data_IF_750210668178
#
_entry.id   IF_750210668178
#
_cell.length_a   1.000
_cell.length_b   1.000
_cell.length_c   1.000
_cell.angle_alpha   90.00
_cell.angle_beta   90.00
_cell.angle_gamma   90.00
#
_symmetry.space_group_name_H-M   'P 1'
#
loop_
_entity.id
_entity.type
_entity.pdbx_description
1 polymer ?
#
# COMPACT_ATOMS: atom_id res chain seq x y z
N UNK A 1 28.63 -0.68 -33.51
CA UNK A 1 27.50 0.53 -33.59
C UNK A 1 27.03 0.21 -32.47
N UNK A 2 26.76 2.11 -31.59
CA UNK A 2 25.80 2.59 -30.72
C UNK A 2 24.12 1.96 -30.88
N UNK A 3 23.73 1.48 -30.02
CA UNK A 3 22.02 1.75 -30.34
C UNK A 3 22.32 2.99 -30.47
N UNK A 4 20.83 3.18 -31.69
CA UNK A 4 20.64 4.75 -31.35
C UNK A 4 19.58 5.26 -30.40
N UNK A 5 20.10 6.36 -29.84
CA UNK A 5 19.62 6.99 -29.17
C UNK A 5 18.01 7.20 -29.01
N UNK A 6 17.38 6.73 -27.99
CA UNK A 6 15.84 6.80 -28.19
C UNK A 6 15.21 8.53 -28.23
N UNK A 7 14.86 8.81 -29.11
CA UNK A 7 13.58 10.44 -28.73
C UNK A 7 12.45 10.01 -28.57
N UNK A 8 12.15 10.38 -27.21
CA UNK A 8 10.63 10.78 -27.26
C UNK A 8 10.07 11.26 -28.09
N UNK A 9 8.58 11.27 -28.69
CA UNK A 9 7.46 11.69 -29.54
C UNK A 9 7.29 12.64 -28.77
N UNK A 10 7.10 13.79 -29.60
CA UNK A 10 6.21 15.04 -29.07
C UNK A 10 5.03 15.21 -28.12
N UNK A 11 3.74 13.91 -28.47
CA UNK A 11 2.99 13.70 -27.77
C UNK A 11 3.06 12.05 -27.58
N UNK A 12 3.01 11.60 -26.34
CA UNK A 12 3.16 10.08 -25.93
C UNK A 12 1.82 9.35 -26.63
N UNK A 13 2.25 8.15 -27.14
CA UNK A 13 1.16 7.55 -27.35
C UNK A 13 1.05 6.08 -27.04
N UNK A 14 0.12 4.91 -26.63
CA UNK A 14 0.09 3.75 -25.96
C UNK A 14 0.33 3.26 -26.69
N UNK A 15 1.31 2.45 -26.87
CA UNK A 15 1.56 0.71 -27.43
C UNK A 15 1.70 0.06 -26.43
N UNK A 16 0.12 -0.82 -26.62
CA UNK A 16 0.09 -2.04 -25.76
C UNK A 16 1.41 -3.00 -25.82
N UNK A 17 0.88 -4.03 -24.37
CA UNK A 17 2.10 -4.89 -24.47
C UNK A 17 3.80 -4.47 -24.28
N UNK A 18 4.06 -3.93 -23.60
CA UNK A 18 5.37 -3.76 -23.42
C UNK A 18 6.21 -4.81 -22.67
N UNK A 19 6.06 -6.10 -22.44
CA UNK A 19 6.85 -7.53 -22.67
C UNK A 19 7.20 -7.47 -20.99
N UNK A 20 6.64 -6.59 -20.02
CA UNK A 20 6.68 -6.80 -18.37
C UNK A 20 5.42 -7.24 -18.20
N UNK A 21 5.71 -7.69 -16.99
CA UNK A 21 4.88 -8.67 -15.66
C UNK A 21 3.08 -8.38 -15.88
N UNK A 22 3.56 -7.01 -15.99
CA UNK A 22 2.13 -5.98 -15.46
C UNK A 22 1.23 -5.61 -17.06
N UNK A 23 1.46 -5.96 -18.13
CA UNK A 23 1.58 -5.21 -19.16
C UNK A 23 -0.02 -5.47 -19.99
N UNK A 24 -0.40 -6.63 -19.08
CA UNK A 24 -2.65 -6.59 -19.70
C UNK A 24 -2.93 -6.10 -18.49
N UNK A 25 -2.60 -5.35 -17.49
CA UNK A 25 -3.02 -4.19 -16.83
C UNK A 25 -3.18 -3.24 -16.52
N UNK A 26 -1.77 -2.89 -16.81
CA UNK A 26 -1.31 -1.23 -16.67
C UNK A 26 -1.93 -0.60 -17.86
N UNK A 27 -2.38 0.75 -17.93
CA UNK A 27 -2.99 1.24 -18.54
C UNK A 27 -3.36 2.77 -18.41
N UNK A 28 -3.06 4.03 -19.61
CA UNK A 28 -3.22 5.13 -19.66
C UNK A 28 -4.49 6.00 -19.00
N UNK A 29 -6.04 4.34 -19.28
CA UNK A 29 -6.76 5.21 -18.58
C UNK A 29 -7.74 4.73 -17.24
N UNK A 30 -7.84 5.73 -15.93
CA UNK A 30 -8.89 5.02 -15.22
C UNK A 30 -10.33 4.45 -15.42
N UNK A 31 -10.52 4.11 -14.71
CA UNK A 31 -12.21 3.33 -14.62
C UNK A 31 -12.65 1.66 -14.86
N UNK A 32 -13.69 1.45 -14.64
CA UNK A 32 -13.87 -0.20 -14.66
C UNK A 32 -14.14 -0.64 -16.00
N UNK A 33 -13.90 -2.01 -16.23
CA UNK A 33 -13.50 -2.79 -17.43
C UNK A 33 -15.10 -3.81 -17.43
N UNK A 34 -15.43 -3.74 -16.19
CA UNK A 34 -16.44 -5.23 -16.29
C UNK A 34 -17.39 -4.76 -14.88
N UNK A 35 -18.78 -5.08 -15.29
CA UNK A 35 -19.37 -4.80 -13.94
C UNK A 35 -19.75 -6.24 -12.80
N UNK A 36 -19.16 -6.13 -12.00
CA UNK A 36 -19.11 -7.10 -10.99
C UNK A 36 -19.01 -6.55 -9.60
N UNK A 37 -20.14 -6.74 -9.13
CA UNK A 37 -20.46 -6.30 -7.71
C UNK A 37 -18.87 -7.26 -6.43
N UNK A 38 -18.94 -6.31 -5.82
CA UNK A 38 -17.80 -6.59 -4.42
C UNK A 38 -18.83 -7.62 -3.66
N UNK A 39 -18.48 -8.91 -3.19
CA UNK A 39 -19.41 -9.50 -2.04
C UNK A 39 -19.20 -8.95 -0.47
N UNK A 40 -20.36 -9.13 0.01
CA UNK A 40 -19.97 -8.43 1.29
C UNK A 40 -20.25 -9.54 2.34
N UNK A 41 -19.94 -9.76 3.42
CA UNK A 41 -19.78 -10.83 4.81
C UNK A 41 -20.62 -10.05 6.00
N UNK A 42 -20.72 -11.04 7.09
CA UNK A 42 -20.99 -10.19 8.39
C UNK A 42 -20.59 -9.06 9.14
N UNK A 43 -19.19 -9.19 8.89
CA UNK A 43 -18.57 -8.28 9.63
C UNK A 43 -18.55 -6.56 9.51
N UNK A 44 -17.95 -5.98 10.09
CA UNK A 44 -18.53 -4.36 10.41
C UNK A 44 -17.45 -3.98 9.08
N UNK A 45 -16.60 -4.51 8.98
CA UNK A 45 -15.43 -4.34 7.70
C UNK A 45 -15.19 -5.18 6.50
N UNK A 46 -15.35 -4.52 5.64
CA UNK A 46 -14.81 -5.50 4.55
C UNK A 46 -13.46 -4.82 3.65
N UNK A 47 -12.83 -5.88 4.29
CA UNK A 47 -11.33 -5.58 2.82
C UNK A 47 -11.51 -6.28 1.64
N UNK A 48 -11.07 -5.54 0.59
CA UNK A 48 -11.06 -6.21 -0.54
C UNK A 48 -9.14 -5.38 -0.66
N UNK A 49 -8.33 -7.38 -0.83
CA UNK A 49 -7.28 -6.49 -0.75
C UNK A 49 -6.09 -8.02 -1.25
N UNK A 50 -5.17 -8.00 -1.15
CA UNK A 50 -4.00 -9.32 -1.95
C UNK A 50 -3.02 -8.97 -0.59
N UNK A 51 -1.92 -10.35 -0.14
CA UNK A 51 -0.85 -10.03 0.52
C UNK A 51 0.03 -10.08 -0.38
N UNK A 52 0.28 -8.87 -0.37
CA UNK A 52 1.72 -7.32 -0.75
C UNK A 52 1.71 -7.01 0.34
N UNK A 53 2.90 -6.03 0.16
CA UNK A 53 3.63 -4.75 1.31
C UNK A 53 2.64 -4.07 1.80
N UNK A 54 1.59 -3.65 0.83
CA UNK A 54 0.38 -2.89 1.23
C UNK A 54 -0.96 -3.12 1.67
N UNK A 55 -1.08 -4.43 1.37
CA UNK A 55 -2.32 -5.56 1.47
C UNK A 55 -2.05 -5.72 3.32
N UNK A 56 -1.05 -6.41 3.20
CA UNK A 56 -0.10 -6.95 4.84
C UNK A 56 -0.61 -6.00 5.84
N UNK A 57 -0.28 -4.34 5.87
CA UNK A 57 -0.64 -3.51 6.70
C UNK A 57 -1.95 -3.12 7.55
N UNK A 58 -2.57 -3.11 6.55
CA UNK A 58 -4.42 -3.25 6.87
C UNK A 58 -4.64 -4.15 7.77
N UNK A 59 -4.24 -5.77 6.89
CA UNK A 59 -4.61 -7.02 7.91
C UNK A 59 -4.30 -7.14 9.24
N UNK A 60 -2.74 -7.06 9.63
CA UNK A 60 -1.81 -6.65 10.65
C UNK A 60 -2.78 -5.49 11.67
N UNK A 61 -2.64 -4.40 10.74
CA UNK A 61 -3.93 -3.26 12.33
C UNK A 61 -5.05 -3.98 12.49
N UNK A 62 -5.93 -4.94 11.84
CA UNK A 62 -6.88 -5.68 11.83
C UNK A 62 -6.72 -6.44 13.21
N UNK A 63 -5.64 -7.07 12.92
CA UNK A 63 -5.10 -8.58 13.80
C UNK A 63 -4.68 -7.80 15.21
N UNK A 64 -3.92 -6.63 15.01
CA UNK A 64 -3.41 -6.24 16.10
C UNK A 64 -4.34 -5.32 17.18
N UNK A 65 -5.37 -5.36 16.51
CA UNK A 65 -7.02 -4.66 17.27
C UNK A 65 -7.73 -5.97 18.28
N UNK A 66 -7.90 -6.73 17.19
CA UNK A 66 -8.35 -7.94 17.84
C UNK A 66 -7.40 -8.63 18.87
N UNK A 67 -6.15 -8.75 18.61
CA UNK A 67 -5.44 -9.01 20.10
C UNK A 67 -5.57 -8.19 21.39
N UNK A 68 -5.95 -6.94 20.86
CA UNK A 68 -6.46 -5.96 22.19
C UNK A 68 -7.57 -6.25 22.61
N UNK A 69 -8.30 -7.22 22.03
CA UNK A 69 -10.17 -7.49 22.85
C UNK A 69 -10.70 -6.66 22.06
N UNK A 70 -10.76 -6.01 20.66
CA UNK A 70 -11.17 -4.91 20.17
C UNK A 70 -12.24 -5.76 18.83
N UNK A 71 -13.26 -6.75 19.86
CA UNK A 71 -14.38 -7.45 18.92
C UNK A 71 -14.98 -6.91 17.71
N UNK A 72 -15.05 -5.05 17.76
CA UNK A 72 -15.52 -4.32 17.00
C UNK A 72 -14.97 -4.77 15.54
N UNK A 73 -13.53 -4.87 15.77
CA UNK A 73 -12.68 -4.47 14.82
C UNK A 73 -12.90 -5.62 13.88
N UNK A 74 -13.52 -6.89 14.27
CA UNK A 74 -14.02 -7.61 12.86
C UNK A 74 -14.46 -7.63 11.61
N UNK A 75 -13.26 -8.44 10.68
CA UNK A 75 -13.49 -8.09 9.46
C UNK A 75 -13.89 -9.02 8.46
N UNK A 76 -14.08 -8.87 7.03
CA UNK A 76 -14.34 -10.45 6.28
C UNK A 76 -13.51 -9.32 5.09
N UNK A 77 -11.86 -10.25 5.00
CA UNK A 77 -11.10 -10.29 3.67
C UNK A 77 -11.25 -10.80 2.59
N UNK A 78 -11.47 -9.75 1.71
CA UNK A 78 -11.92 -10.81 0.43
C UNK A 78 -10.34 -10.44 -0.67
N UNK A 79 -10.04 -11.26 -1.45
CA UNK A 79 -9.31 -11.72 -2.00
C UNK A 79 -9.21 -11.20 -3.85
N UNK A 80 -8.36 -9.61 -4.18
CA UNK A 80 -8.81 -9.24 -5.31
C UNK A 80 -7.07 -9.96 -6.09
N UNK A 81 -7.40 -10.41 -7.01
CA UNK A 81 -6.65 -11.01 -7.67
C UNK A 81 -6.00 -9.53 -9.05
N UNK A 82 -4.80 -8.80 -8.53
CA UNK A 82 -4.27 -7.73 -9.49
C UNK A 82 -4.05 -8.18 -10.67
N UNK A 83 -3.54 -8.94 -10.74
CA UNK A 83 -3.14 -9.91 -11.95
C UNK A 83 -4.21 -10.11 -12.65
N UNK A 84 -5.31 -10.57 -12.89
CA UNK A 84 -6.57 -10.96 -13.16
C UNK A 84 -7.26 -9.77 -13.87
N UNK A 85 -6.79 -8.89 -12.90
CA UNK A 85 -7.64 -7.08 -13.17
C UNK A 85 -8.80 -7.40 -12.44
N UNK A 86 -8.95 -7.98 -11.01
CA UNK A 86 -10.48 -7.41 -10.26
C UNK A 86 -10.46 -6.17 -9.92
N UNK A 87 -9.11 -5.41 -9.74
CA UNK A 87 -9.42 -3.96 -9.26
C UNK A 87 -9.90 -3.16 -9.88
N UNK A 88 -10.31 -3.75 -11.59
CA UNK A 88 -10.76 -2.56 -12.31
C UNK A 88 -12.65 -3.68 -12.26
N UNK A 89 -13.39 -4.35 -11.65
CA UNK A 89 -14.03 -3.98 -11.58
C UNK A 89 -15.91 -3.25 -11.03
N UNK A 90 -16.36 -2.91 -11.50
CA UNK A 90 -17.13 -1.53 -11.26
C UNK A 90 -17.43 -1.63 -9.87
N UNK A 91 -18.03 -2.57 -8.75
CA UNK A 91 -17.94 -2.53 -7.73
C UNK A 91 -16.58 -2.02 -6.58
N UNK A 92 -15.76 -2.41 -7.33
CA UNK A 92 -14.07 -2.21 -6.87
C UNK A 92 -13.98 -0.35 -7.08
N UNK A 93 -14.30 -0.16 -8.00
CA UNK A 93 -13.88 0.71 -8.42
C UNK A 93 -15.14 2.06 -7.65
N UNK A 94 -15.99 1.52 -7.62
CA UNK A 94 -17.01 2.57 -6.69
C UNK A 94 -16.00 2.92 -5.21
N UNK A 95 -15.75 1.73 -4.84
CA UNK A 95 -14.76 2.15 -3.61
C UNK A 95 -13.68 3.05 -3.57
N UNK A 96 -13.18 2.29 -4.30
CA UNK A 96 -11.48 3.43 -4.97
C UNK A 96 -11.44 3.07 -6.25
N UNK A 97 -11.75 4.79 -6.90
CA UNK A 97 -11.39 4.89 -8.15
C UNK A 97 -9.50 4.69 -8.59
N UNK A 98 -9.10 4.63 -7.76
CA UNK A 98 -7.42 4.41 -8.03
C UNK A 98 -7.37 3.07 -8.46
N UNK A 99 -8.19 1.97 -8.43
CA UNK A 99 -8.42 0.81 -8.90
C UNK A 99 -7.07 0.33 -7.74
N UNK A 100 -6.70 0.47 -6.78
CA UNK A 100 -5.59 -0.44 -6.14
C UNK A 100 -6.10 -0.83 -4.97
N UNK A 101 -5.30 -1.85 -4.35
CA UNK A 101 -5.43 -2.74 -2.89
C UNK A 101 -4.73 -2.04 -1.80
N UNK A 102 -4.57 -2.38 -0.42
CA UNK A 102 -6.01 -2.47 0.41
C UNK A 102 -6.84 -1.27 -0.01
N UNK A 103 -8.22 -1.71 -0.02
CA UNK A 103 -9.51 -1.11 0.03
C UNK A 103 -10.30 -1.60 0.73
N UNK A 104 -10.93 -0.69 1.72
CA UNK A 104 -12.04 -0.89 2.57
C UNK A 104 -13.48 -0.56 2.55
N UNK A 105 -14.23 -1.10 2.75
CA UNK A 105 -15.99 -0.30 3.60
C UNK A 105 -15.85 -0.85 5.09
N UNK A 106 -16.01 0.62 6.13
CA UNK A 106 -16.59 0.34 6.80
C UNK A 106 -18.25 0.47 7.08
N UNK A 107 -18.87 -1.02 7.72
CA UNK A 107 -20.53 -0.84 7.45
C UNK A 107 -20.94 -0.73 8.69
N UNK A 108 -20.02 -0.60 9.93
CA UNK A 108 -20.92 -0.63 11.20
C UNK A 108 -21.20 0.89 10.88
N UNK A 109 -21.45 1.84 10.32
CA UNK A 109 -22.29 2.89 10.45
C UNK A 109 -23.64 3.15 9.11
N UNK A 110 -24.05 3.91 9.10
CA UNK A 110 -24.92 4.48 7.52
C UNK A 110 -24.74 5.70 7.21
N UNK A 111 -24.52 6.71 6.16
CA UNK A 111 -24.06 5.55 5.23
C UNK A 111 -22.60 5.14 5.26
N UNK A 112 -22.39 3.99 4.40
CA UNK A 112 -20.91 2.92 4.98
C UNK A 112 -19.89 4.11 4.20
N UNK A 113 -19.04 4.02 4.85
CA UNK A 113 -17.44 4.74 4.32
C UNK A 113 -16.80 3.93 3.89
N UNK A 114 -16.53 4.36 2.80
CA UNK A 114 -15.15 3.78 1.84
C UNK A 114 -13.97 4.43 2.37
N UNK A 115 -12.66 3.24 2.45
CA UNK A 115 -11.40 4.03 2.76
C UNK A 115 -9.92 3.29 1.95
N UNK A 116 -9.77 4.19 1.44
CA UNK A 116 -8.56 3.55 0.54
C UNK A 116 -7.12 4.12 0.31
N UNK A 117 -6.01 3.64 0.31
CA UNK A 117 -4.58 3.95 0.52
C UNK A 117 -4.41 2.95 2.05
N UNK A 118 -3.40 2.23 1.87
CA UNK A 118 -3.00 1.48 3.37
C UNK A 118 -2.90 2.68 4.23
N UNK A 119 -2.45 3.76 4.00
CA UNK A 119 -1.98 4.81 5.14
C UNK A 119 -3.10 5.27 5.72
N UNK A 120 -3.99 5.58 4.78
CA UNK A 120 -4.91 6.47 5.03
C UNK A 120 -6.13 5.07 6.10
N UNK A 121 -6.30 3.77 5.58
CA UNK A 121 -6.71 2.83 6.37
C UNK A 121 -6.59 2.60 7.88
N UNK A 122 -5.17 2.53 7.72
CA UNK A 122 -4.12 2.57 9.13
C UNK A 122 -4.65 3.97 10.14
N UNK A 123 -4.34 4.99 9.87
CA UNK A 123 -5.22 6.38 10.34
C UNK A 123 -6.43 6.38 10.70
N UNK A 124 -7.48 5.70 9.62
CA UNK A 124 -8.85 5.72 10.09
C UNK A 124 -9.04 4.77 11.20
N UNK A 125 -8.57 3.36 11.23
CA UNK A 125 -9.17 2.93 12.09
C UNK A 125 -8.12 2.88 13.39
N UNK A 126 -6.79 3.55 13.39
CA UNK A 126 -6.51 4.29 14.70
C UNK A 126 -7.25 5.40 15.56
N UNK A 127 -8.03 6.35 14.84
CA UNK A 127 -9.04 6.87 15.21
C UNK A 127 -10.44 6.36 15.94
N UNK A 128 -10.94 5.49 14.78
CA UNK A 128 -11.59 4.93 15.09
C UNK A 128 -11.71 4.48 16.15
N UNK A 129 -11.00 3.55 16.47
CA UNK A 129 -10.84 2.42 18.09
C UNK A 129 -9.66 3.85 18.94
N UNK A 130 -9.04 4.90 19.11
CA UNK A 130 -8.21 5.39 19.72
C UNK A 130 -6.96 4.41 19.96
N UNK A 131 -6.20 3.71 18.97
CA UNK A 131 -5.48 2.65 19.61
C UNK A 131 -4.37 3.09 18.53
N UNK A 132 -3.12 2.67 18.49
CA UNK A 132 -1.88 3.31 17.95
C UNK A 132 -1.40 4.36 17.63
N UNK A 133 -2.62 5.39 17.62
CA UNK A 133 -1.90 6.82 17.12
C UNK A 133 -1.96 7.47 18.72
N UNK A 134 -0.90 8.17 18.83
CA UNK A 134 -0.90 8.78 20.33
C UNK A 134 -1.31 10.06 19.98
N UNK A 135 -2.42 10.38 21.10
CA UNK A 135 -2.97 11.73 21.05
C UNK A 135 -2.30 12.93 21.03
N UNK A 136 -1.19 13.21 22.44
CA UNK A 136 -0.22 13.77 22.72
C UNK A 136 0.41 14.48 21.24
N UNK A 137 0.22 15.74 21.19
CA UNK A 137 0.39 16.53 19.45
C UNK A 137 1.82 16.61 19.24
N UNK A 138 2.65 16.06 20.19
CA UNK A 138 4.25 16.34 19.13
C UNK A 138 4.54 14.54 19.12
N UNK A 139 4.10 13.72 19.98
CA UNK A 139 4.01 12.32 19.48
C UNK A 139 3.36 12.18 18.25
N UNK A 140 1.89 12.54 18.33
CA UNK A 140 1.23 12.49 17.38
C UNK A 140 1.79 13.22 15.66
N UNK A 141 2.06 13.59 15.56
CA UNK A 141 2.97 14.87 14.65
C UNK A 141 4.30 13.70 14.22
N UNK A 142 4.75 12.66 15.09
CA UNK A 142 6.21 12.63 14.49
C UNK A 142 5.63 11.02 14.48
N UNK A 143 4.13 10.51 14.72
CA UNK A 143 3.70 9.50 14.16
C UNK A 143 3.64 9.82 12.20
N UNK A 144 2.87 10.83 12.46
CA UNK A 144 2.37 11.14 10.71
C UNK A 144 3.47 11.15 10.09
N UNK A 145 4.26 12.33 10.73
CA UNK A 145 5.95 12.72 9.77
C UNK A 145 6.08 11.11 9.07
N UNK A 146 6.04 10.25 9.70
CA UNK A 146 7.04 8.20 9.56
C UNK A 146 5.79 7.97 8.99
N UNK A 147 3.95 7.87 8.83
CA UNK A 147 3.43 7.73 8.28
C UNK A 147 3.50 8.02 6.80
N UNK A 148 3.34 9.57 6.76
CA UNK A 148 3.83 10.14 5.34
C UNK A 148 4.93 9.84 4.50
N UNK A 149 6.03 10.13 5.49
CA UNK A 149 7.34 9.27 4.93
C UNK A 149 7.60 8.18 3.98
N UNK A 150 6.91 7.20 5.43
CA UNK A 150 6.66 5.53 4.43
C UNK A 150 5.92 5.71 2.93
N UNK A 151 4.47 6.31 2.69
CA UNK A 151 4.05 6.56 1.59
C UNK A 151 4.03 7.38 0.55
N UNK A 152 4.87 8.36 1.08
CA UNK A 152 5.85 8.84 0.06
C UNK A 152 7.34 8.31 -0.49
N UNK A 153 7.62 7.38 0.57
CA UNK A 153 8.88 6.22 0.35
C UNK A 153 8.59 5.20 -0.83
N UNK A 154 7.66 4.68 -0.22
CA UNK A 154 7.66 3.19 -0.44
C UNK A 154 7.22 2.87 -2.03
N UNK A 155 6.63 4.30 -3.17
CA UNK A 155 6.56 4.14 -4.86
C UNK A 155 8.50 4.04 -5.21
N UNK A 156 9.51 4.24 -4.62
CA UNK A 156 10.61 4.69 -5.12
C UNK A 156 11.16 2.71 -5.00
N UNK A 157 10.68 2.13 -3.47
CA UNK A 157 10.90 0.35 -3.12
C UNK A 157 10.09 0.11 -4.24
N UNK A 158 9.16 0.21 -4.64
CA UNK A 158 8.14 -1.04 -5.09
C UNK A 158 8.36 -0.32 -6.84
N UNK A 159 7.43 0.32 -7.46
CA UNK A 159 7.78 1.11 -8.35
C UNK A 159 8.92 1.25 -8.74
N UNK A 160 9.98 2.15 -8.00
CA UNK A 160 11.24 2.24 -9.37
C UNK A 160 12.18 0.37 -9.14
N UNK A 161 12.73 0.63 -7.86
CA UNK A 161 13.71 -0.61 -7.60
C UNK A 161 12.82 -2.18 -7.82
N UNK A 162 11.75 -2.15 -7.24
CA UNK A 162 11.00 -3.58 -7.21
C UNK A 162 11.05 -3.53 -8.91
N UNK A 163 10.33 -2.80 -10.13
CA UNK A 163 10.32 -2.82 -10.82
C UNK A 163 11.23 -3.05 -11.79
N UNK A 164 12.08 -2.13 -11.60
CA UNK A 164 13.50 -2.49 -12.39
C UNK A 164 14.38 -3.83 -12.51
N UNK A 165 14.55 -3.75 -11.02
CA UNK A 165 15.41 -4.72 -10.30
C UNK A 165 14.42 -6.47 -10.83
N UNK A 166 13.10 -6.68 -10.83
CA UNK A 166 12.76 -7.87 -11.06
C UNK A 166 11.88 -8.21 -11.69
N UNK A 167 10.84 -6.83 -12.35
CA UNK A 167 9.97 -7.21 -13.05
C UNK A 167 10.23 -6.83 -14.76
N UNK A 168 10.56 -5.92 -14.96
CA UNK A 168 11.19 -5.29 -16.11
C UNK A 168 12.00 -6.96 -16.86
N UNK A 169 11.48 -6.89 -18.36
CA UNK A 169 12.20 -8.02 -18.99
C UNK A 169 12.46 -7.63 -19.26
N UNK A 170 14.04 -7.06 -19.54
CA UNK A 170 15.17 -6.28 -19.58
C UNK A 170 15.85 -5.80 -18.07
N UNK A 171 16.86 -5.85 -17.80
CA UNK A 171 17.78 -5.25 -16.64
C UNK A 171 18.32 -4.23 -17.66
N UNK A 172 17.74 -2.63 -17.15
CA UNK A 172 18.61 -1.29 -17.35
C UNK A 172 19.22 -0.88 -16.49
N UNK A 173 20.63 -0.60 -16.83
CA UNK A 173 21.53 -0.26 -15.64
C UNK A 173 20.84 0.98 -15.02
N UNK A 174 20.99 1.89 -15.73
CA UNK A 174 20.92 3.23 -15.18
C UNK A 174 19.14 3.80 -14.27
N UNK A 175 18.13 2.84 -14.71
CA UNK A 175 17.02 3.12 -13.85
C UNK A 175 17.69 2.14 -12.61
N UNK A 176 18.00 0.81 -12.73
CA UNK A 176 18.48 0.16 -11.52
C UNK A 176 19.54 0.92 -10.53
N UNK A 177 20.40 1.24 -10.70
CA UNK A 177 21.70 2.06 -10.34
C UNK A 177 20.76 3.07 -9.40
N UNK A 178 19.88 4.46 -10.11
CA UNK A 178 18.98 5.09 -9.86
C UNK A 178 18.27 5.03 -8.15
N UNK A 179 17.19 4.22 -8.74
CA UNK A 179 16.38 3.27 -7.82
C UNK A 179 17.47 2.44 -5.99
N UNK A 180 17.99 1.97 -7.01
CA UNK A 180 18.93 1.30 -5.89
C UNK A 180 19.79 1.90 -4.95
N UNK A 181 20.43 3.28 -5.50
CA UNK A 181 20.50 3.99 -4.68
C UNK A 181 19.72 4.43 -3.85
N UNK A 182 18.73 5.01 -3.78
CA UNK A 182 17.38 5.41 -3.14
C UNK A 182 17.06 4.50 -2.17
N UNK A 183 16.73 3.55 -2.82
CA UNK A 183 16.41 2.79 -1.96
C UNK A 183 17.49 2.20 -0.53
N UNK A 184 18.85 2.43 -0.83
CA UNK A 184 19.89 2.06 0.22
C UNK A 184 19.88 3.22 1.04
N UNK A 185 19.40 4.82 0.19
CA UNK A 185 19.31 5.49 0.99
C UNK A 185 18.22 5.70 1.92
N UNK A 186 17.22 5.18 1.97
CA UNK A 186 15.72 5.16 2.98
C UNK A 186 15.95 4.05 3.84
N UNK A 187 17.28 3.26 3.59
CA UNK A 187 17.47 2.21 4.53
C UNK A 187 18.18 2.70 5.94
N UNK A 188 19.40 3.29 5.33
CA UNK A 188 20.54 4.06 5.90
C UNK A 188 19.34 5.57 6.88
N UNK A 189 18.50 6.35 6.34
CA UNK A 189 17.68 6.73 7.04
C UNK A 189 16.94 5.91 8.47
N UNK A 190 16.23 4.95 7.86
CA UNK A 190 15.78 3.93 9.16
C UNK A 190 16.73 3.77 9.95
N UNK A 191 18.02 3.10 9.48
CA UNK A 191 18.93 2.45 10.42
C UNK A 191 19.71 3.97 11.40
N UNK A 192 19.87 4.90 11.05
CA UNK A 192 20.34 6.06 11.53
C UNK A 192 19.23 6.49 12.78
N UNK A 193 17.31 6.55 12.43
CA UNK A 193 16.65 7.33 13.23
C UNK A 193 16.22 6.15 14.40
N UNK A 194 16.44 4.71 13.95
CA UNK A 194 16.24 3.92 14.96
C UNK A 194 14.60 3.91 14.91
N UNK A 195 14.25 3.85 13.94
CA UNK A 195 12.31 4.21 13.28
C UNK A 195 12.11 2.81 12.38
N UNK A 196 13.08 1.43 12.47
CA UNK A 196 12.58 0.67 12.29
C UNK A 196 11.00 -0.20 12.38
N UNK A 197 10.19 0.85 13.40
CA UNK A 197 8.91 0.31 13.89
C UNK A 197 8.00 0.84 12.74
N UNK A 198 8.62 1.59 11.88
CA UNK A 198 7.20 2.14 10.92
C UNK A 198 7.65 1.14 9.54
N UNK A 199 8.41 0.18 9.84
CA UNK A 199 8.06 -0.76 8.62
C UNK A 199 7.43 -1.76 9.14
N UNK A 200 7.55 -2.07 10.54
CA UNK A 200 6.84 -3.34 10.91
C UNK A 200 5.29 -3.07 11.29
N UNK A 201 5.21 -1.68 10.92
CA UNK A 201 3.19 -1.35 11.66
C UNK A 201 3.66 -1.28 13.27
N UNK A 202 4.32 -1.48 13.70
CA UNK A 202 4.50 -1.18 14.90
C UNK A 202 4.30 -0.05 15.84
N UNK A 203 3.43 0.86 15.60
CA UNK A 203 3.43 2.28 16.37
C UNK A 203 4.41 2.75 17.49
N UNK A 204 4.72 3.41 18.02
CA UNK A 204 5.90 3.65 19.44
C UNK A 204 5.74 3.42 20.51
N UNK A 205 4.35 3.30 21.11
CA UNK A 205 3.93 3.00 22.04
C UNK A 205 4.82 1.51 22.81
N UNK A 206 5.56 1.12 22.10
CA UNK A 206 6.26 -0.39 22.62
C UNK A 206 7.59 -0.64 22.91
N UNK A 207 8.23 0.72 23.04
CA UNK A 207 9.18 0.90 23.86
C UNK A 207 9.82 0.47 24.98
N UNK A 208 8.62 -0.14 25.76
CA UNK A 208 8.74 0.09 27.49
C UNK A 208 8.96 -1.24 27.80
N UNK A 209 9.28 -2.50 27.20
CA UNK A 209 9.74 -3.64 27.13
C UNK A 209 11.13 -3.80 27.60
N UNK A 210 12.03 -4.53 27.95
CA UNK A 210 13.24 -5.44 27.73
C UNK A 210 13.30 -6.53 27.39
N UNK A 211 13.98 -6.70 25.92
CA UNK A 211 14.14 -7.89 24.92
C UNK A 211 13.08 -7.96 23.65
N UNK A 212 13.29 -7.30 23.32
CA UNK A 212 13.30 -8.54 21.55
C UNK A 212 14.23 -8.11 20.60
N UNK A 213 14.90 -9.64 20.20
CA UNK A 213 15.81 -8.97 19.46
C UNK A 213 15.56 -8.61 18.11
N UNK A 214 16.96 -8.27 17.10
CA UNK A 214 16.54 -7.95 15.51
C UNK A 214 16.53 -8.82 15.04
N UNK A 215 15.76 -9.07 14.34
CA UNK A 215 15.41 -9.14 12.24
C UNK A 215 15.91 -8.28 11.85
#
# INVERSE_FOLDING_TARGET
>A
MSDPIYTPPKVWKWEPNNGGQFANINRPVAGATHDKELPVGKHPFQLYSLATPNGVKTTIMFEELLEKGIQEAEYDAWLIRIGDGDQFASGFVDVNPNSKIPTMLDRSVDPAIRVFESGSILFYLAEKFGEFLPTEPAKRTETMNWLFWQMGSAPFLGGGFGHFYVYAPEKYEYPINRYTMEVKRQLDVLDRTGTWWVMSIRLPTWRSGPGMAPW
#
